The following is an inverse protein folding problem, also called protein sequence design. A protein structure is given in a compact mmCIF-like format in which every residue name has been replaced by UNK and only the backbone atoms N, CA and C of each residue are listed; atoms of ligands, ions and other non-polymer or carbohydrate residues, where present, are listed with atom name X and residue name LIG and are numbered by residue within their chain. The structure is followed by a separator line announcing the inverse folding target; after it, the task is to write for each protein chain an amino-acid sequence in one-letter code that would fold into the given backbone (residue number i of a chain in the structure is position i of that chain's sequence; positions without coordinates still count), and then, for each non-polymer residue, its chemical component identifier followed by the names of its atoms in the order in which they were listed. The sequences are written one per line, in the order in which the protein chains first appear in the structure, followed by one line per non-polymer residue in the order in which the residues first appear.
data_IF_392408728158
#
_entry.id   IF_392408728158
#
_cell.length_a   1.000
_cell.length_b   1.000
_cell.length_c   1.000
_cell.angle_alpha   90.00
_cell.angle_beta   90.00
_cell.angle_gamma   90.00
#
_symmetry.space_group_name_H-M   'P 1'
#
loop_
_entity.id
_entity.type
_entity.pdbx_description
1 polymer ?
#
# COMPACT_ATOMS: atom_id res chain seq x y z
N UNK A 1 -72.57 -13.89 -1.12
CA UNK A 1 -71.84 -15.29 -1.54
C UNK A 1 -71.02 -15.21 -2.85
N UNK A 2 -69.67 -15.09 -2.72
CA UNK A 2 -69.02 -15.16 -3.63
C UNK A 2 -67.54 -15.51 -2.70
N UNK A 3 -67.27 -16.97 -2.76
CA UNK A 3 -66.07 -17.78 -1.72
C UNK A 3 -65.90 -19.07 -2.84
N UNK A 4 -65.56 -18.64 -4.08
CA UNK A 4 -65.44 -20.22 -4.77
C UNK A 4 -64.33 -20.06 -6.35
N UNK A 5 -63.35 -19.01 -6.30
CA UNK A 5 -62.45 -18.82 -7.28
C UNK A 5 -61.22 -19.56 -6.92
N UNK A 6 -60.56 -19.73 -5.45
CA UNK A 6 -58.85 -20.03 -5.34
C UNK A 6 -59.16 -21.71 -5.51
N UNK A 7 -60.23 -22.06 -5.05
CA UNK A 7 -60.15 -23.77 -5.08
C UNK A 7 -59.46 -24.06 -6.71
N UNK A 8 -60.34 -23.71 -7.79
CA UNK A 8 -60.16 -24.01 -9.37
C UNK A 8 -59.01 -23.38 -10.08
N UNK A 9 -58.82 -22.24 -9.27
CA UNK A 9 -57.04 -21.84 -9.79
C UNK A 9 -56.01 -22.82 -9.20
N UNK A 10 -56.20 -23.12 -7.95
CA UNK A 10 -55.19 -24.48 -7.33
C UNK A 10 -54.88 -25.64 -8.06
N UNK A 11 -56.25 -25.88 -8.36
CA UNK A 11 -56.17 -27.34 -9.41
C UNK A 11 -55.76 -27.05 -10.64
N UNK A 12 -55.96 -25.73 -11.54
CA UNK A 12 -55.28 -25.92 -12.40
C UNK A 12 -53.80 -25.46 -13.00
N UNK A 13 -53.52 -25.06 -11.70
CA UNK A 13 -51.88 -25.01 -11.15
C UNK A 13 -51.17 -26.50 -10.84
N UNK A 14 -52.21 -27.02 -9.96
CA UNK A 14 -51.50 -28.37 -9.60
C UNK A 14 -51.68 -29.59 -10.77
N UNK A 15 -52.57 -29.61 -11.81
CA UNK A 15 -52.68 -30.27 -12.97
C UNK A 15 -51.00 -29.30 -13.98
N UNK A 16 -51.36 -27.94 -14.31
CA UNK A 16 -49.91 -27.67 -14.82
C UNK A 16 -48.86 -28.02 -14.12
N UNK A 17 -48.62 -28.48 -12.73
CA UNK A 17 -47.15 -28.64 -12.30
C UNK A 17 -46.94 -30.06 -12.89
N UNK A 18 -48.25 -31.65 -12.18
CA UNK A 18 -47.92 -32.58 -12.91
C UNK A 18 -47.69 -32.82 -13.83
N UNK A 19 -48.22 -32.24 -15.29
CA UNK A 19 -47.42 -32.55 -16.72
C UNK A 19 -46.73 -32.01 -16.54
N UNK A 20 -46.13 -30.44 -16.11
CA UNK A 20 -44.57 -30.27 -16.39
C UNK A 20 -43.75 -31.15 -15.62
N UNK A 21 -44.00 -31.98 -14.18
CA UNK A 21 -43.32 -32.98 -13.70
C UNK A 21 -42.83 -34.20 -14.28
N UNK A 22 -44.07 -34.36 -15.29
CA UNK A 22 -44.40 -36.05 -16.00
C UNK A 22 -43.11 -35.87 -17.43
N UNK A 23 -43.53 -34.25 -18.09
CA UNK A 23 -42.56 -34.12 -19.33
C UNK A 23 -41.05 -33.62 -18.55
N UNK A 24 -40.59 -33.55 -17.29
CA UNK A 24 -38.95 -33.48 -16.90
C UNK A 24 -38.86 -34.67 -16.86
N UNK A 25 -39.82 -35.87 -16.21
CA UNK A 25 -39.33 -36.97 -15.87
C UNK A 25 -39.16 -38.27 -17.42
N UNK A 26 -39.85 -37.93 -18.62
CA UNK A 26 -39.84 -38.28 -19.79
C UNK A 26 -38.41 -38.00 -20.61
N UNK A 27 -37.77 -37.33 -19.46
CA UNK A 27 -36.39 -36.94 -20.67
C UNK A 27 -36.59 -35.87 -21.79
N UNK A 28 -37.87 -35.34 -22.09
CA UNK A 28 -38.32 -34.62 -23.04
C UNK A 28 -37.41 -32.76 -22.95
N UNK A 29 -37.22 -32.95 -21.76
CA UNK A 29 -35.95 -31.72 -21.28
C UNK A 29 -34.76 -31.65 -21.59
N UNK A 30 -34.39 -31.47 -22.88
CA UNK A 30 -32.51 -31.69 -23.02
C UNK A 30 -32.27 -30.43 -22.37
N UNK A 31 -31.23 -30.98 -21.25
CA UNK A 31 -30.10 -29.61 -20.67
C UNK A 31 -29.98 -28.66 -21.84
N UNK A 32 -30.43 -27.25 -21.48
CA UNK A 32 -29.61 -26.40 -22.01
C UNK A 32 -28.23 -26.57 -22.23
N UNK A 33 -27.63 -27.13 -22.54
CA UNK A 33 -25.54 -26.81 -22.48
C UNK A 33 -25.69 -25.15 -23.15
N UNK A 34 -25.26 -24.46 -22.00
CA UNK A 34 -24.97 -23.07 -22.52
C UNK A 34 -23.28 -22.78 -21.85
N UNK A 35 -23.27 -22.63 -23.72
CA UNK A 35 -21.62 -22.39 -23.92
C UNK A 35 -21.56 -20.60 -23.83
N UNK A 36 -20.46 -20.19 -23.16
CA UNK A 36 -20.14 -18.83 -23.38
C UNK A 36 -18.66 -18.66 -23.57
N UNK A 37 -18.28 -18.11 -24.22
CA UNK A 37 -17.22 -17.27 -25.32
C UNK A 37 -16.94 -16.23 -24.30
N UNK A 38 -15.08 -15.86 -24.52
CA UNK A 38 -14.89 -14.82 -23.80
C UNK A 38 -15.34 -13.36 -24.42
N UNK A 39 -15.44 -12.60 -23.83
CA UNK A 39 -16.32 -11.63 -24.30
C UNK A 39 -18.23 -11.38 -24.05
N UNK A 40 -18.17 -12.74 -24.16
CA UNK A 40 -19.93 -12.55 -23.45
C UNK A 40 -20.37 -12.24 -22.19
N UNK A 41 -21.42 -11.57 -21.94
CA UNK A 41 -21.93 -10.58 -20.89
C UNK A 41 -23.30 -11.92 -20.29
N UNK A 42 -22.97 -12.14 -19.28
CA UNK A 42 -23.64 -12.55 -18.25
C UNK A 42 -24.44 -12.56 -17.43
N UNK A 43 -25.79 -12.92 -17.24
CA UNK A 43 -26.25 -12.82 -15.62
C UNK A 43 -25.99 -13.61 -14.62
N UNK A 44 -25.33 -13.44 -13.24
CA UNK A 44 -25.08 -13.80 -12.77
C UNK A 44 -25.94 -14.22 -11.74
N UNK A 45 -26.65 -15.39 -11.11
CA UNK A 45 -26.99 -15.53 -9.65
C UNK A 45 -26.43 -15.86 -8.75
N UNK A 46 -26.44 -14.74 -7.69
CA UNK A 46 -25.69 -14.91 -6.53
C UNK A 46 -26.13 -16.26 -5.62
N UNK A 47 -25.33 -17.16 -5.22
CA UNK A 47 -25.15 -18.29 -5.00
C UNK A 47 -25.28 -18.04 -3.01
N UNK A 48 -24.86 -17.25 -2.82
CA UNK A 48 -24.24 -17.03 -1.42
C UNK A 48 -25.84 -16.02 -0.54
N UNK A 49 -26.78 -15.65 -1.62
CA UNK A 49 -27.58 -15.24 -0.67
C UNK A 49 -28.71 -16.20 -0.31
N UNK A 50 -29.17 -15.54 1.20
CA UNK A 50 -30.32 -16.72 2.07
C UNK A 50 -31.46 -16.80 1.32
N UNK A 51 -32.17 -15.43 1.04
CA UNK A 51 -33.41 -15.23 0.47
C UNK A 51 -33.10 -14.68 -1.18
N UNK A 52 -33.99 -14.71 -1.76
CA UNK A 52 -34.89 -14.02 -2.93
C UNK A 52 -34.73 -12.86 -2.85
N UNK A 53 -34.88 -12.06 -1.57
CA UNK A 53 -35.26 -10.61 -1.21
C UNK A 53 -34.61 -9.84 -0.90
N UNK A 54 -32.72 -10.34 -1.11
CA UNK A 54 -32.26 -9.57 -0.28
C UNK A 54 -31.83 -8.50 -1.36
N UNK A 55 -31.76 -7.25 -0.07
CA UNK A 55 -31.38 -6.24 -1.82
C UNK A 55 -29.92 -6.00 -2.04
N UNK A 56 -28.93 -6.91 -1.33
CA UNK A 56 -27.63 -6.67 -2.09
C UNK A 56 -27.44 -7.43 -2.98
N UNK A 57 -28.27 -8.44 -3.51
CA UNK A 57 -28.40 -9.24 -4.80
C UNK A 57 -28.98 -8.41 -5.68
N UNK A 58 -28.56 -7.56 -6.22
CA UNK A 58 -28.57 -7.00 -7.71
C UNK A 58 -27.61 -8.20 -8.50
N UNK A 59 -28.86 -8.55 -10.07
CA UNK A 59 -27.82 -9.15 -10.67
C UNK A 59 -27.16 -8.12 -11.59
N UNK A 60 -25.85 -8.11 -11.61
CA UNK A 60 -24.84 -7.59 -12.46
C UNK A 60 -24.54 -8.19 -13.02
N UNK A 61 -25.42 -7.38 -14.72
CA UNK A 61 -24.38 -8.07 -15.92
C UNK A 61 -22.57 -7.86 -16.00
N UNK A 62 -22.02 -9.25 -15.73
CA UNK A 62 -20.95 -9.54 -15.92
C UNK A 62 -20.33 -10.12 -16.97
N UNK A 63 -19.04 -9.61 -17.26
CA UNK A 63 -18.52 -9.92 -18.51
C UNK A 63 -17.61 -10.97 -18.74
N UNK A 64 -17.89 -12.19 -19.23
CA UNK A 64 -16.67 -13.53 -19.67
C UNK A 64 -15.29 -12.86 -19.82
N UNK A 65 -14.61 -13.44 -18.85
CA UNK A 65 -13.25 -12.87 -19.39
C UNK A 65 -12.23 -14.32 -19.65
N UNK A 66 -12.74 -15.28 -18.53
CA UNK A 66 -11.85 -16.76 -18.95
C UNK A 66 -12.63 -17.68 -18.59
N UNK A 67 -12.61 -19.03 -19.94
CA UNK A 67 -13.72 -19.94 -19.99
C UNK A 67 -13.03 -21.29 -19.56
N UNK A 68 -13.08 -21.90 -18.37
CA UNK A 68 -12.32 -22.95 -17.66
C UNK A 68 -13.08 -24.19 -18.31
N UNK A 69 -11.92 -25.09 -18.75
CA UNK A 69 -12.43 -26.72 -19.04
C UNK A 69 -13.19 -27.46 -18.64
N UNK A 70 -12.92 -27.17 -17.32
CA UNK A 70 -14.36 -27.72 -15.71
C UNK A 70 -15.68 -26.83 -15.76
N UNK A 71 -15.93 -25.85 -16.56
CA UNK A 71 -16.98 -25.18 -16.60
C UNK A 71 -17.28 -23.94 -15.68
N UNK A 72 -16.50 -23.22 -15.25
CA UNK A 72 -15.83 -22.00 -13.96
C UNK A 72 -15.70 -20.92 -15.22
N UNK A 73 -16.61 -19.74 -15.13
CA UNK A 73 -16.13 -18.81 -15.47
C UNK A 73 -15.60 -17.77 -14.60
N UNK A 74 -14.34 -17.05 -15.51
CA UNK A 74 -14.24 -16.04 -14.37
C UNK A 74 -14.76 -14.45 -15.31
N UNK A 75 -15.83 -13.91 -14.22
CA UNK A 75 -16.69 -13.11 -14.38
C UNK A 75 -15.75 -11.25 -13.93
N UNK A 76 -16.04 -10.44 -14.92
CA UNK A 76 -15.24 -9.23 -14.35
C UNK A 76 -16.44 -8.16 -14.12
N UNK A 77 -16.87 -7.40 -13.11
CA UNK A 77 -18.13 -6.53 -13.10
C UNK A 77 -17.44 -5.41 -13.64
N UNK A 78 -18.87 -4.45 -13.74
CA UNK A 78 -17.97 -3.02 -14.10
C UNK A 78 -16.87 -2.18 -13.69
N UNK A 79 -16.75 -2.82 -12.41
CA UNK A 79 -15.49 -1.75 -11.48
C UNK A 79 -14.18 -2.64 -11.58
N UNK A 80 -14.25 -3.39 -12.38
CA UNK A 80 -12.87 -4.31 -12.88
C UNK A 80 -12.99 -5.43 -11.86
N UNK A 81 -14.01 -5.82 -11.11
CA UNK A 81 -14.02 -6.93 -9.81
C UNK A 81 -13.96 -7.84 -10.49
N UNK A 82 -13.32 -9.31 -10.06
CA UNK A 82 -13.47 -10.91 -10.87
C UNK A 82 -14.01 -11.66 -9.82
N UNK A 83 -14.99 -12.27 -10.55
CA UNK A 83 -15.40 -13.52 -9.75
C UNK A 83 -15.79 -14.91 -10.56
N UNK A 84 -15.33 -15.64 -9.58
CA UNK A 84 -15.78 -17.23 -10.36
C UNK A 84 -16.95 -17.37 -9.78
N UNK A 85 -17.79 -18.25 -11.04
CA UNK A 85 -18.47 -18.88 -11.23
C UNK A 85 -19.19 -20.10 -12.33
N UNK A 86 -19.68 -21.25 -11.65
CA UNK A 86 -19.95 -22.45 -12.62
C UNK A 86 -21.12 -21.88 -13.66
N UNK A 87 -20.82 -22.31 -15.26
CA UNK A 87 -21.67 -22.04 -16.20
C UNK A 87 -23.06 -22.01 -15.88
N UNK A 88 -23.78 -22.97 -14.36
CA UNK A 88 -24.93 -23.12 -14.20
C UNK A 88 -25.55 -22.22 -13.61
N UNK A 89 -25.00 -21.00 -13.04
CA UNK A 89 -25.12 -19.82 -12.19
C UNK A 89 -25.41 -18.76 -13.06
N UNK A 90 -24.74 -18.81 -14.52
CA UNK A 90 -24.62 -18.08 -15.56
C UNK A 90 -25.81 -18.03 -16.50
N UNK A 91 -25.99 -16.81 -16.97
CA UNK A 91 -27.48 -16.65 -18.13
C UNK A 91 -26.50 -15.69 -19.52
N UNK A 92 -27.04 -16.20 -20.58
CA UNK A 92 -26.71 -15.18 -21.08
C UNK A 92 -27.30 -13.63 -21.14
N UNK A 93 -26.69 -12.52 -21.23
CA UNK A 93 -27.41 -11.22 -21.28
C UNK A 93 -27.49 -11.20 -22.72
N UNK A 94 -28.88 -10.66 -22.89
CA UNK A 94 -29.93 -10.55 -24.23
C UNK A 94 -29.79 -9.30 -24.69
N UNK A 95 -28.72 -8.19 -23.73
CA UNK A 95 -28.63 -6.86 -24.23
C UNK A 95 -28.07 -7.04 -25.52
N UNK A 96 -28.46 -6.26 -26.56
CA UNK A 96 -27.19 -5.88 -27.54
C UNK A 96 -26.52 -4.57 -27.02
N UNK A 97 -25.71 -5.64 -26.67
CA UNK A 97 -23.75 -4.71 -25.99
C UNK A 97 -22.86 -4.76 -26.74
N UNK A 98 -22.79 -3.89 -27.92
CA UNK A 98 -22.26 -3.89 -28.89
C UNK A 98 -20.44 -3.24 -28.61
N UNK A 99 -19.46 -3.97 -29.44
CA UNK A 99 -18.08 -3.23 -29.18
C UNK A 99 -17.47 -2.90 -27.99
N UNK A 100 -17.29 -3.35 -26.89
CA UNK A 100 -16.91 -3.88 -25.25
C UNK A 100 -16.80 -1.60 -25.45
N UNK A 101 -17.81 -1.02 -25.90
CA UNK A 101 -17.75 0.53 -25.88
C UNK A 101 -18.71 0.76 -24.20
N UNK A 102 -17.86 0.77 -23.04
CA UNK A 102 -18.68 1.19 -21.96
C UNK A 102 -18.89 2.77 -22.62
N UNK A 103 -20.22 3.19 -22.80
CA UNK A 103 -21.17 4.57 -22.59
C UNK A 103 -19.81 5.34 -21.65
N UNK A 104 -18.99 6.73 -21.88
CA UNK A 104 -18.39 6.80 -21.16
C UNK A 104 -19.18 7.73 -19.93
N UNK A 105 -20.15 7.82 -20.31
CA UNK A 105 -20.97 8.64 -19.31
C UNK A 105 -21.35 7.21 -18.32
N UNK A 106 -21.48 6.53 -18.33
CA UNK A 106 -22.02 4.99 -17.86
C UNK A 106 -20.49 4.22 -17.24
N UNK A 107 -19.53 5.13 -17.71
CA UNK A 107 -18.03 4.73 -16.72
C UNK A 107 -18.33 5.48 -15.19
N UNK A 108 -18.04 4.93 -14.47
CA UNK A 108 -17.51 4.87 -13.14
C UNK A 108 -16.24 5.59 -12.85
N UNK A 109 -15.84 6.82 -12.91
CA UNK A 109 -14.52 6.92 -12.20
C UNK A 109 -14.59 6.77 -10.94
N UNK A 110 -12.58 6.08 -10.60
CA UNK A 110 -12.42 5.66 -9.24
C UNK A 110 -13.37 6.48 -8.25
N UNK A 111 -13.76 5.78 -7.17
CA UNK A 111 -14.34 6.61 -5.82
C UNK A 111 -13.42 7.10 -5.08
N UNK A 112 -12.30 7.88 -5.74
CA UNK A 112 -11.37 8.33 -5.34
C UNK A 112 -11.57 9.63 -4.97
N UNK A 113 -12.08 10.74 -6.27
CA UNK A 113 -12.50 11.75 -6.40
C UNK A 113 -14.35 12.02 -6.46
N UNK A 114 -14.89 11.97 -5.69
CA UNK A 114 -16.14 12.36 -5.85
C UNK A 114 -16.72 13.62 -5.82
N UNK A 115 -17.50 14.58 -6.21
CA UNK A 115 -18.03 15.91 -6.29
C UNK A 115 -17.74 16.20 -4.61
N UNK A 116 -17.25 17.28 -4.05
CA UNK A 116 -17.62 17.65 -2.95
C UNK A 116 -18.87 18.24 -2.73
N UNK A 117 -19.97 18.50 -3.33
CA UNK A 117 -21.05 19.25 -3.28
C UNK A 117 -22.05 18.12 -3.13
N UNK A 118 -21.81 17.17 -3.98
CA UNK A 118 -23.26 15.77 -4.06
C UNK A 118 -22.22 14.52 -3.58
N UNK A 119 -21.42 14.41 -3.37
CA UNK A 119 -20.89 13.21 -2.90
C UNK A 119 -21.07 12.18 -3.95
N UNK A 120 -21.11 12.74 -4.82
CA UNK A 120 -21.66 11.51 -6.34
C UNK A 120 -20.03 11.38 -7.46
N UNK A 121 -19.36 10.33 -7.60
CA UNK A 121 -18.36 10.26 -8.63
C UNK A 121 -18.59 10.84 -9.87
N UNK A 122 -20.55 10.53 -10.04
CA UNK A 122 -20.81 10.31 -12.06
C UNK A 122 -20.36 11.81 -12.38
N UNK A 123 -21.15 11.94 -13.98
CA UNK A 123 -20.65 12.82 -14.38
C UNK A 123 -19.46 13.58 -14.65
N UNK A 124 -18.45 12.81 -15.00
CA UNK A 124 -16.78 13.30 -15.35
C UNK A 124 -17.36 14.67 -16.62
N UNK A 125 -18.02 14.11 -17.33
CA UNK A 125 -17.59 14.94 -18.41
C UNK A 125 -18.21 16.63 -18.24
N UNK A 126 -18.69 16.60 -17.23
CA UNK A 126 -18.94 17.93 -16.71
C UNK A 126 -18.17 18.30 -15.30
N UNK A 127 -17.60 17.57 -14.68
CA UNK A 127 -16.44 17.78 -13.65
C UNK A 127 -15.08 18.55 -13.27
N UNK A 128 -14.96 19.14 -12.73
CA UNK A 128 -14.06 20.16 -12.91
C UNK A 128 -12.95 19.60 -11.39
N UNK A 129 -11.39 19.47 -12.06
CA UNK A 129 -10.83 19.79 -10.43
C UNK A 129 -10.35 20.43 -9.90
N UNK A 130 -9.66 20.84 -8.70
CA UNK A 130 -9.33 22.12 -8.42
C UNK A 130 -7.74 21.90 -8.59
N UNK A 131 -7.14 22.58 -9.01
CA UNK A 131 -5.60 22.58 -8.98
C UNK A 131 -4.85 22.97 -7.84
N UNK A 132 -5.86 23.85 -6.63
CA UNK A 132 -5.05 24.21 -5.15
C UNK A 132 -5.21 22.94 -4.48
N UNK A 133 -6.34 21.51 -4.50
CA UNK A 133 -6.74 20.46 -3.37
C UNK A 133 -7.00 19.22 -4.55
N UNK A 134 -6.93 19.45 -5.54
CA UNK A 134 -7.40 18.05 -6.17
C UNK A 134 -9.16 17.56 -6.08
N UNK A 135 -9.76 18.56 -5.56
CA UNK A 135 -11.11 17.61 -5.27
C UNK A 135 -12.00 17.76 -6.69
N UNK A 136 -12.91 17.12 -6.94
CA UNK A 136 -13.81 17.09 -7.85
C UNK A 136 -15.05 17.91 -7.09
N UNK A 137 -15.05 18.91 -8.53
CA UNK A 137 -16.74 19.96 -8.39
C UNK A 137 -17.59 19.43 -9.72
N UNK A 138 -18.88 19.25 -9.61
CA UNK A 138 -19.66 19.66 -10.82
C UNK A 138 -19.61 20.75 -11.28
N UNK A 139 -19.51 21.42 -12.55
CA UNK A 139 -19.82 22.71 -13.60
C UNK A 139 -21.63 22.87 -12.57
N UNK A 140 -22.39 22.22 -12.18
CA UNK A 140 -23.41 22.41 -12.32
C UNK A 140 -23.97 22.24 -10.46
N UNK A 141 -23.02 21.75 -9.46
CA UNK A 141 -22.92 21.85 -8.45
C UNK A 141 -22.44 23.00 -7.90
N UNK A 142 -21.82 23.79 -8.48
CA UNK A 142 -21.31 25.11 -8.32
C UNK A 142 -22.01 26.42 -8.06
N UNK A 143 -21.87 27.61 -7.24
CA UNK A 143 -22.99 28.47 -6.98
C UNK A 143 -21.85 29.86 -7.23
N UNK A 144 -21.99 30.45 -8.40
CA UNK A 144 -23.08 30.75 -9.49
C UNK A 144 -22.65 28.84 -10.65
N UNK A 145 -23.29 28.49 -10.79
CA UNK A 145 -23.14 27.14 -11.90
C UNK A 145 -22.47 27.44 -12.94
N UNK A 146 -21.67 27.12 -13.12
CA UNK A 146 -21.10 26.92 -14.78
C UNK A 146 -21.62 26.57 -16.09
N UNK A 147 -21.47 27.06 -17.04
CA UNK A 147 -22.10 26.71 -18.17
C UNK A 147 -21.21 25.55 -18.94
N UNK A 148 -20.02 25.88 -19.08
CA UNK A 148 -19.04 24.43 -19.36
C UNK A 148 -17.94 24.97 -18.63
N UNK A 149 -16.85 23.86 -19.17
CA UNK A 149 -15.20 23.62 -18.18
C UNK A 149 -14.91 25.13 -18.69
N UNK A 150 -14.29 25.70 -17.75
CA UNK A 150 -13.50 26.91 -17.97
C UNK A 150 -11.87 26.27 -19.17
N UNK A 151 -11.47 27.16 -19.67
CA UNK A 151 -10.07 26.94 -20.09
C UNK A 151 -9.13 27.42 -18.86
N UNK A 152 -8.15 26.77 -19.01
CA UNK A 152 -6.91 26.57 -18.07
C UNK A 152 -7.03 26.37 -16.45
N UNK A 153 -6.17 26.78 -15.23
CA UNK A 153 -6.55 26.58 -14.26
C UNK A 153 -7.25 26.62 -13.78
N UNK A 154 -7.84 26.06 -12.66
CA UNK A 154 -9.19 26.62 -11.75
C UNK A 154 -9.49 26.02 -10.35
N UNK A 155 -9.49 27.07 -9.36
CA UNK A 155 -9.74 26.94 -7.79
C UNK A 155 -10.95 26.89 -7.76
N UNK A 156 -11.54 25.65 -6.28
CA UNK A 156 -12.84 25.84 -5.95
C UNK A 156 -13.08 26.77 -5.29
N UNK A 157 -14.46 27.06 -4.48
CA UNK A 157 -14.60 27.83 -3.96
C UNK A 157 -13.93 28.02 -2.05
N UNK A 158 -13.73 26.58 -2.02
CA UNK A 158 -12.76 26.25 -0.91
C UNK A 158 -11.72 26.80 -0.51
N UNK A 159 -11.14 26.88 -1.62
CA UNK A 159 -9.83 27.27 -1.91
C UNK A 159 -9.60 28.46 -2.06
N UNK A 160 -10.69 29.30 -2.78
CA UNK A 160 -10.60 31.06 -2.56
C UNK A 160 -10.42 31.64 -1.49
N UNK A 161 -11.67 30.72 -1.03
CA UNK A 161 -11.84 31.03 0.73
C UNK A 161 -10.86 30.88 1.65
N UNK A 162 -9.73 30.40 1.44
CA UNK A 162 -8.76 29.85 1.79
C UNK A 162 -7.38 30.91 1.82
N UNK A 163 -7.34 31.91 0.67
CA UNK A 163 -6.59 32.81 -0.26
C UNK A 163 -5.31 32.21 -0.92
N UNK A 164 -6.45 31.01 -1.82
CA UNK A 164 -5.43 30.68 -2.78
C UNK A 164 -6.15 31.29 -4.34
N UNK A 165 -4.96 31.89 -4.90
CA UNK A 165 -6.01 32.20 -6.15
C UNK A 165 -5.04 31.69 -6.97
N UNK A 166 -5.94 31.75 -8.82
CA UNK A 166 -5.00 31.11 -9.60
C UNK A 166 -4.18 32.00 -10.27
N UNK A 167 -3.64 33.09 -9.54
CA UNK A 167 -2.42 33.91 -9.77
C UNK A 167 -1.20 33.50 -9.28
N UNK A 168 -1.76 33.10 -8.13
CA UNK A 168 -0.13 32.38 -6.98
C UNK A 168 0.38 30.68 -7.59
N UNK A 169 -0.74 30.01 -8.49
CA UNK A 169 -0.35 28.88 -9.35
C UNK A 169 0.32 29.20 -10.49
N UNK A 170 0.22 30.37 -11.13
CA UNK A 170 0.96 30.45 -12.52
C UNK A 170 2.35 31.10 -12.24
N UNK A 171 3.03 31.28 -10.64
CA UNK A 171 4.47 31.28 -10.29
C UNK A 171 5.10 30.34 -10.17
N UNK A 172 4.74 28.92 -10.90
CA UNK A 172 5.17 27.62 -10.67
C UNK A 172 4.74 27.24 -11.91
N UNK A 173 5.84 27.94 -13.22
CA UNK A 173 5.82 27.45 -14.31
C UNK A 173 6.11 26.47 -15.11
N UNK A 174 6.29 25.31 -15.61
CA UNK A 174 6.71 24.33 -15.69
C UNK A 174 8.06 23.81 -15.68
N UNK A 175 8.80 23.23 -14.62
CA UNK A 175 10.21 22.63 -14.49
C UNK A 175 9.78 21.50 -14.95
N UNK A 176 10.68 21.09 -16.17
CA UNK A 176 10.57 19.70 -16.78
C UNK A 176 10.83 18.34 -16.04
N UNK A 177 11.26 18.94 -14.67
CA UNK A 177 11.51 17.98 -13.95
C UNK A 177 10.75 17.79 -12.46
N UNK A 178 9.68 18.13 -12.29
CA UNK A 178 8.83 18.18 -11.26
C UNK A 178 7.57 17.17 -11.62
N UNK A 179 7.51 16.19 -12.84
CA UNK A 179 6.68 15.23 -12.40
C UNK A 179 7.09 14.45 -11.39
N UNK A 180 6.28 14.58 -10.37
CA UNK A 180 5.80 13.09 -9.73
C UNK A 180 6.98 11.67 -10.06
N UNK A 181 7.15 11.03 -10.33
CA UNK A 181 7.59 9.83 -10.85
C UNK A 181 6.68 8.56 -11.02
N UNK A 182 5.96 8.77 -12.04
CA UNK A 182 4.27 7.67 -12.15
C UNK A 182 4.90 6.72 -11.41
N UNK A 183 3.74 6.20 -10.45
CA UNK A 183 4.16 5.03 -10.27
C UNK A 183 3.61 3.92 -10.50
N UNK A 184 4.16 2.66 -11.12
CA UNK A 184 3.58 1.51 -11.69
C UNK A 184 2.58 1.20 -10.91
N UNK A 185 1.61 0.34 -11.66
CA UNK A 185 0.12 -0.48 -11.19
C UNK A 185 1.31 -1.35 -9.90
N UNK A 186 0.46 -1.79 -8.80
CA UNK A 186 1.46 -2.40 -7.49
C UNK A 186 1.88 -3.53 -8.18
N UNK A 187 0.99 -4.80 -9.47
CA UNK A 187 1.77 -5.62 -9.67
C UNK A 187 2.85 -5.50 -10.30
N UNK A 188 3.27 -3.77 -10.73
CA UNK A 188 4.48 -3.52 -11.72
C UNK A 188 5.73 -2.75 -10.83
N UNK A 189 5.04 -2.60 -9.35
CA UNK A 189 5.87 -1.61 -8.47
C UNK A 189 6.96 -2.64 -8.17
N UNK A 190 7.73 -3.70 -8.05
CA UNK A 190 8.78 -4.47 -7.89
C UNK A 190 10.13 -4.43 -9.36
N UNK A 191 9.15 -3.45 -10.26
CA UNK A 191 10.29 -3.95 -11.23
C UNK A 191 10.64 -1.76 -11.49
N UNK A 192 9.94 -0.55 -10.80
CA UNK A 192 10.58 0.53 -10.29
C UNK A 192 11.99 0.35 -9.57
N UNK A 193 12.43 0.63 -10.08
CA UNK A 193 14.06 0.40 -9.73
C UNK A 193 15.04 -0.86 -9.64
N UNK A 194 14.94 -1.16 -10.12
CA UNK A 194 15.07 -3.12 -10.63
C UNK A 194 16.51 -2.87 -11.07
N UNK A 195 17.24 -3.38 -10.66
CA UNK A 195 18.75 -3.38 -11.79
C UNK A 195 18.48 -4.51 -12.89
N UNK A 196 19.09 -3.92 -14.11
CA UNK A 196 18.63 -4.68 -15.41
C UNK A 196 20.08 -4.61 -15.52
N UNK A 197 20.42 -6.17 -16.19
CA UNK A 197 21.88 -5.91 -16.95
C UNK A 197 21.56 -6.40 -18.62
N UNK A 198 22.85 -5.65 -18.96
CA UNK A 198 22.68 -5.55 -20.61
C UNK A 198 24.65 -6.16 -20.91
N UNK A 199 24.04 -7.15 -21.84
CA UNK A 199 25.22 -7.77 -22.31
C UNK A 199 25.99 -6.85 -23.49
N UNK A 200 26.97 -6.81 -23.13
CA UNK A 200 27.58 -5.80 -24.63
C UNK A 200 28.21 -6.86 -25.47
N UNK A 201 27.37 -6.64 -26.85
CA UNK A 201 27.43 -7.91 -28.19
C UNK A 201 28.82 -7.65 -28.45
N UNK A 202 29.87 -8.26 -27.37
CA UNK A 202 31.18 -8.54 -28.36
C UNK A 202 31.86 -9.97 -28.76
N UNK A 203 32.31 -9.93 -30.01
CA UNK A 203 32.75 -11.20 -30.84
C UNK A 203 34.28 -11.51 -29.73
N UNK A 204 34.41 -11.75 -28.48
CA UNK A 204 35.63 -12.20 -27.75
C UNK A 204 35.14 -12.27 -26.02
N UNK A 205 36.16 -12.63 -25.75
CA UNK A 205 36.65 -13.37 -24.07
C UNK A 205 35.91 -12.45 -23.04
N UNK A 206 35.71 -11.30 -23.40
CA UNK A 206 35.34 -10.83 -21.88
C UNK A 206 34.25 -9.71 -22.39
N UNK A 207 32.83 -10.20 -22.22
CA UNK A 207 31.94 -9.46 -22.48
C UNK A 207 31.49 -8.02 -21.57
N UNK A 208 31.35 -6.92 -21.30
CA UNK A 208 31.20 -5.97 -20.37
C UNK A 208 29.90 -6.19 -20.35
N UNK A 209 29.42 -6.44 -18.98
CA UNK A 209 27.90 -6.24 -18.50
C UNK A 209 27.87 -4.98 -17.98
N UNK A 210 26.71 -4.11 -18.47
CA UNK A 210 26.30 -2.80 -18.29
C UNK A 210 24.96 -2.83 -17.24
N UNK A 211 25.22 -2.32 -16.12
CA UNK A 211 24.04 -2.67 -14.82
C UNK A 211 23.19 -0.78 -15.28
N UNK A 212 21.90 -1.37 -15.19
CA UNK A 212 20.92 -0.10 -15.74
C UNK A 212 19.78 -0.38 -14.27
N UNK A 213 19.28 1.28 -13.85
CA UNK A 213 18.21 1.01 -13.41
C UNK A 213 16.73 1.46 -14.46
N UNK A 214 15.98 0.46 -13.80
CA UNK A 214 14.09 0.22 -14.69
C UNK A 214 13.96 1.56 -13.61
N UNK A 215 12.91 2.48 -14.82
CA UNK A 215 11.92 4.06 -14.34
C UNK A 215 10.92 3.48 -15.22
N UNK A 216 9.62 3.46 -14.86
CA UNK A 216 8.63 3.43 -14.93
C UNK A 216 8.38 5.00 -15.66
N UNK A 217 7.45 4.60 -17.19
CA UNK A 217 7.23 5.92 -18.18
C UNK A 217 5.20 6.01 -18.03
N UNK A 218 5.31 4.69 -18.00
CA UNK A 218 3.54 4.64 -18.16
C UNK A 218 3.68 3.48 -19.02
N UNK A 219 2.09 3.90 -19.50
CA UNK A 219 1.74 2.15 -20.58
C UNK A 219 2.03 3.18 -22.18
N UNK A 220 2.41 2.64 -23.30
CA UNK A 220 2.11 3.11 -24.49
C UNK A 220 1.35 2.06 -25.10
N UNK A 221 0.44 2.39 -26.04
CA UNK A 221 -0.61 1.35 -26.20
C UNK A 221 -1.35 0.56 -25.32
N UNK A 222 -1.37 -0.86 -25.33
CA UNK A 222 -1.81 -2.43 -24.21
C UNK A 222 -0.53 -2.24 -23.54
N UNK A 223 0.94 -2.05 -23.68
CA UNK A 223 2.23 -2.44 -23.02
C UNK A 223 2.22 -1.40 -22.11
N UNK A 224 2.81 -1.71 -20.87
CA UNK A 224 3.63 -1.40 -19.58
C UNK A 224 4.84 -0.86 -20.35
N UNK A 225 5.64 0.41 -19.88
CA UNK A 225 6.83 0.56 -20.45
C UNK A 225 8.05 1.01 -19.30
N UNK A 226 8.94 0.30 -19.31
CA UNK A 226 9.87 1.14 -18.32
C UNK A 226 11.27 1.89 -19.42
N UNK A 227 11.81 2.80 -18.53
CA UNK A 227 12.96 3.19 -19.13
C UNK A 227 13.94 2.79 -18.26
N UNK A 228 15.29 2.15 -18.83
CA UNK A 228 16.42 2.05 -18.46
C UNK A 228 17.22 3.29 -18.74
N UNK A 229 17.85 3.47 -17.39
CA UNK A 229 19.75 4.21 -17.94
C UNK A 229 20.60 3.19 -17.00
N UNK A 230 21.55 2.91 -18.15
CA UNK A 230 22.68 2.03 -18.12
C UNK A 230 23.81 2.95 -17.12
N UNK A 231 24.80 2.33 -16.45
CA UNK A 231 26.13 3.19 -16.02
C UNK A 231 26.60 3.47 -17.33
N UNK A 232 26.75 3.69 -19.06
CA UNK A 232 27.17 3.36 -19.95
C UNK A 232 26.43 5.50 -20.30
N UNK A 233 25.36 5.24 -19.70
CA UNK A 233 24.43 6.64 -20.49
C UNK A 233 23.76 6.28 -21.24
N UNK A 234 23.53 5.10 -21.80
CA UNK A 234 22.99 4.97 -22.54
C UNK A 234 21.06 4.80 -22.12
N UNK A 235 20.36 5.11 -22.32
CA UNK A 235 18.93 4.63 -22.50
C UNK A 235 17.98 4.03 -23.36
N UNK A 236 17.59 2.70 -22.62
CA UNK A 236 16.64 2.36 -23.50
C UNK A 236 15.46 1.83 -22.83
N UNK A 237 14.18 1.86 -23.90
CA UNK A 237 12.52 1.43 -23.33
C UNK A 237 12.37 0.19 -23.58
N UNK A 238 11.73 -0.75 -22.24
CA UNK A 238 11.60 -1.85 -22.13
C UNK A 238 10.52 -2.44 -22.56
N UNK A 239 9.46 -2.94 -22.44
CA UNK A 239 8.79 -3.89 -21.84
C UNK A 239 9.01 -4.83 -20.72
N UNK A 240 7.34 -5.22 -20.29
CA UNK A 240 7.93 -5.55 -19.14
C UNK A 240 8.19 -7.02 -18.93
N UNK A 241 8.14 -7.80 -20.52
CA UNK A 241 8.51 -9.23 -20.93
C UNK A 241 9.81 -9.36 -21.10
N UNK A 242 10.63 -8.00 -21.42
CA UNK A 242 11.76 -8.22 -21.78
C UNK A 242 13.01 -7.66 -20.00
N UNK A 243 12.22 -6.50 -19.98
CA UNK A 243 12.84 -6.57 -18.43
C UNK A 243 12.61 -7.41 -17.78
N UNK A 244 11.93 -8.14 -17.65
CA UNK A 244 11.85 -9.51 -16.58
C UNK A 244 12.71 -10.56 -16.96
N UNK A 245 13.19 -10.43 -18.33
CA UNK A 245 13.92 -11.82 -18.65
C UNK A 245 15.66 -11.03 -18.23
N UNK A 246 15.89 -9.77 -18.26
CA UNK A 246 16.88 -8.57 -18.19
C UNK A 246 17.04 -8.57 -16.95
N UNK A 247 16.38 -8.81 -15.97
CA UNK A 247 16.50 -9.12 -14.50
C UNK A 247 18.09 -9.10 -14.11
N UNK A 248 18.73 -8.04 -13.17
CA UNK A 248 19.91 -8.89 -12.66
C UNK A 248 19.50 -10.07 -11.59
N UNK A 249 20.39 -11.12 -11.49
CA UNK A 249 20.34 -12.44 -10.44
C UNK A 249 20.02 -11.55 -9.04
N UNK A 250 18.47 -11.50 -8.56
CA UNK A 250 18.36 -10.84 -7.14
C UNK A 250 19.65 -11.20 -6.26
N UNK A 251 20.35 -10.56 -6.02
CA UNK A 251 20.86 -11.22 -4.75
C UNK A 251 20.13 -11.62 -3.71
N UNK A 252 20.10 -12.91 -3.33
CA UNK A 252 19.32 -13.21 -2.63
C UNK A 252 18.69 -12.53 -1.21
N UNK A 253 17.85 -12.20 -1.55
CA UNK A 253 17.80 -11.34 0.15
C UNK A 253 18.21 -12.88 1.05
N UNK A 254 18.52 -12.20 2.32
CA UNK A 254 18.96 -13.27 3.05
C UNK A 254 18.05 -13.51 3.83
N UNK A 255 17.91 -14.91 3.28
CA UNK A 255 16.97 -16.05 3.84
C UNK A 255 16.87 -15.39 5.42
N UNK A 256 15.04 -15.82 5.63
CA UNK A 256 15.22 -15.24 7.56
C UNK A 256 15.99 -16.66 8.00
N UNK A 257 17.48 -16.46 7.58
CA UNK A 257 17.87 -17.28 8.98
C UNK A 257 17.11 -16.40 10.27
N UNK A 258 16.23 -17.22 10.74
CA UNK A 258 16.12 -17.35 12.31
C UNK A 258 17.52 -17.68 12.20
N UNK A 259 17.87 -16.16 13.00
CA UNK A 259 19.50 -16.56 13.71
C UNK A 259 19.74 -17.52 14.19
N UNK A 260 20.52 -18.54 14.06
CA UNK A 260 21.48 -19.12 14.94
C UNK A 260 21.76 -17.81 15.81
N UNK A 261 21.12 -18.07 16.84
CA UNK A 261 21.43 -16.61 17.93
C UNK A 261 22.63 -17.08 18.11
N UNK A 262 23.57 -16.63 17.78
CA UNK A 262 24.66 -16.08 18.21
C UNK A 262 24.45 -15.52 19.53
N UNK A 263 24.21 -15.84 20.36
CA UNK A 263 24.27 -15.95 21.78
C UNK A 263 24.31 -14.61 21.96
N UNK A 264 23.44 -13.15 21.98
CA UNK A 264 23.62 -12.23 22.12
C UNK A 264 24.48 -11.67 23.38
N UNK A 265 25.72 -11.36 23.30
CA UNK A 265 26.32 -11.55 24.90
C UNK A 265 25.64 -10.64 25.25
N UNK A 266 25.15 -11.03 26.58
CA UNK A 266 24.13 -10.69 27.69
C UNK A 266 25.20 -9.42 28.51
N UNK A 267 26.13 -8.82 27.97
CA UNK A 267 26.56 -7.72 28.02
C UNK A 267 27.81 -7.28 26.59
N UNK A 268 27.93 -5.94 26.63
CA UNK A 268 28.65 -5.63 25.33
C UNK A 268 29.78 -5.47 25.62
N UNK A 269 29.82 -4.63 27.39
CA UNK A 269 31.73 -5.64 27.52
C UNK A 269 32.10 -3.48 27.16
N UNK A 270 31.86 -2.57 26.82
CA UNK A 270 32.01 -1.45 26.60
C UNK A 270 33.02 -0.93 27.50
N UNK A 271 34.12 -1.44 28.06
CA UNK A 271 34.96 -0.87 28.68
C UNK A 271 36.20 -0.32 28.07
N UNK A 272 36.62 -0.80 26.92
CA UNK A 272 37.90 -1.07 25.91
C UNK A 272 37.45 -0.80 25.02
N UNK A 273 38.24 -0.05 23.93
CA UNK A 273 38.47 0.14 22.28
C UNK A 273 37.97 -1.32 21.70
N UNK A 274 38.78 -2.08 21.99
CA UNK A 274 39.19 -3.25 21.26
C UNK A 274 37.76 -4.33 21.86
N UNK A 275 36.80 -3.72 23.03
CA UNK A 275 35.68 -4.82 23.37
C UNK A 275 34.48 -4.06 22.21
N UNK A 276 34.76 -2.57 22.52
CA UNK A 276 33.69 -1.65 21.31
C UNK A 276 33.50 -2.41 20.08
N UNK A 277 34.76 -2.68 19.53
CA UNK A 277 35.12 -3.14 18.18
C UNK A 277 34.41 -4.42 17.91
N UNK A 278 35.07 -4.95 18.80
CA UNK A 278 34.22 -6.68 18.83
C UNK A 278 32.70 -7.01 18.90
N UNK A 279 32.11 -5.54 19.96
CA UNK A 279 30.44 -5.11 20.36
C UNK A 279 29.80 -5.14 18.88
N UNK A 280 30.69 -3.83 18.62
CA UNK A 280 29.93 -3.64 17.13
C UNK A 280 30.09 -4.18 15.86
N UNK A 281 31.15 -5.14 15.76
CA UNK A 281 31.48 -6.79 14.68
C UNK A 281 30.30 -7.69 15.21
N UNK A 282 29.88 -7.73 16.32
CA UNK A 282 28.60 -8.55 16.66
C UNK A 282 27.37 -8.12 16.40
N UNK A 283 27.14 -6.86 16.75
CA UNK A 283 25.62 -6.02 16.37
C UNK A 283 25.25 -6.41 15.38
N UNK A 284 26.44 -5.88 14.57
CA UNK A 284 26.52 -5.66 13.22
C UNK A 284 27.36 -5.77 12.40
N UNK A 285 27.21 -6.98 11.72
CA UNK A 285 28.38 -8.01 11.37
C UNK A 285 28.83 -6.78 9.58
N UNK A 286 30.12 -6.50 9.25
CA UNK A 286 30.20 -5.66 8.23
C UNK A 286 31.60 -4.78 8.54
N UNK A 287 31.74 -4.26 7.22
CA UNK A 287 33.23 -3.21 7.41
C UNK A 287 32.29 -1.91 8.27
N UNK A 288 33.19 -1.58 9.28
CA UNK A 288 32.61 -0.02 9.49
C UNK A 288 33.63 1.07 9.28
N UNK A 289 33.56 2.18 8.95
CA UNK A 289 34.38 3.46 8.99
C UNK A 289 34.77 3.66 10.08
N UNK A 290 36.19 3.59 10.19
CA UNK A 290 36.93 4.13 10.87
C UNK A 290 36.48 5.70 12.05
N UNK A 291 36.16 6.04 11.30
CA UNK A 291 35.19 7.53 11.75
C UNK A 291 34.14 7.19 12.96
N UNK A 292 33.43 6.18 12.91
CA UNK A 292 32.02 5.50 13.83
C UNK A 292 32.77 4.84 14.59
N UNK A 293 33.88 4.15 14.80
CA UNK A 293 34.69 3.59 15.86
C UNK A 293 34.83 4.27 16.61
N UNK A 294 35.58 5.43 16.49
CA UNK A 294 36.11 6.74 16.96
C UNK A 294 34.85 7.52 17.58
N UNK A 295 33.93 7.62 16.80
CA UNK A 295 32.56 8.00 17.59
C UNK A 295 31.61 7.34 18.90
N UNK A 296 32.10 6.32 18.39
CA UNK A 296 31.43 5.49 19.53
C UNK A 296 31.97 4.97 20.56
N UNK A 297 33.60 5.34 20.60
CA UNK A 297 34.35 5.20 21.45
C UNK A 297 34.60 6.39 22.30
N UNK A 298 34.53 7.82 21.29
CA UNK A 298 34.06 8.76 22.41
C UNK A 298 33.16 9.44 23.16
N UNK A 299 32.14 8.88 22.49
CA UNK A 299 30.30 8.36 22.59
C UNK A 299 30.62 8.02 24.57
N UNK A 300 31.37 6.78 24.39
CA UNK A 300 31.11 5.56 25.53
C UNK A 300 32.19 6.59 26.61
N UNK A 301 33.35 7.04 25.90
CA UNK A 301 34.32 8.01 27.16
C UNK A 301 33.77 9.03 27.75
N UNK A 302 32.73 9.72 26.83
CA UNK A 302 32.27 11.32 27.55
C UNK A 302 30.87 10.33 27.83
N UNK A 303 30.23 9.75 28.32
CA UNK A 303 29.13 8.84 28.66
C UNK A 303 27.86 9.92 27.99
N UNK A 304 27.81 10.05 26.83
CA UNK A 304 27.19 11.18 26.34
C UNK A 304 26.54 10.28 24.86
N UNK A 305 25.37 10.04 25.00
CA UNK A 305 24.48 8.89 24.09
C UNK A 305 23.77 9.91 22.77
N UNK A 306 24.01 10.82 23.09
CA UNK A 306 24.05 11.95 21.94
C UNK A 306 23.87 12.91 22.34
N UNK A 307 25.09 13.66 21.40
CA UNK A 307 25.67 15.07 21.40
C UNK A 307 25.11 16.55 21.91
N UNK A 308 23.69 16.35 21.44
CA UNK A 308 22.52 17.07 21.97
C UNK A 308 21.72 16.46 22.52
N UNK A 309 20.76 17.03 23.87
CA UNK A 309 19.94 16.55 24.32
C UNK A 309 18.45 16.24 22.89
N UNK A 310 17.69 15.55 23.45
CA UNK A 310 16.13 15.67 22.44
C UNK A 310 15.78 16.88 22.69
N UNK A 311 15.40 17.87 21.47
CA UNK A 311 14.07 19.08 21.56
C UNK A 311 12.99 19.03 21.52
N UNK A 312 12.03 19.41 22.18
CA UNK A 312 10.53 19.86 22.11
C UNK A 312 9.73 19.50 20.37
N UNK A 313 10.78 20.08 19.55
CA UNK A 313 10.34 19.97 18.47
C UNK A 313 10.54 18.40 17.56
N UNK A 314 11.83 17.67 18.03
CA UNK A 314 11.84 16.29 17.84
C UNK A 314 10.43 15.27 17.99
N UNK A 315 10.24 15.83 19.18
CA UNK A 315 9.05 15.22 19.81
C UNK A 315 7.61 15.51 18.67
N UNK A 316 7.47 16.97 18.88
CA UNK A 316 6.32 17.05 17.95
C UNK A 316 6.01 15.99 16.70
N UNK A 317 7.24 15.93 15.95
CA UNK A 317 7.59 15.42 14.23
C UNK A 317 7.34 13.90 14.84
N UNK A 318 7.60 13.58 15.82
CA UNK A 318 7.35 12.08 16.37
C UNK A 318 5.77 11.65 16.87
N UNK A 319 5.62 12.46 17.33
CA UNK A 319 4.16 12.67 17.64
C UNK A 319 3.23 12.36 16.50
N UNK A 320 3.23 13.47 15.39
CA UNK A 320 2.72 13.73 14.27
C UNK A 320 2.86 12.55 13.48
N UNK A 321 3.81 11.88 13.35
CA UNK A 321 4.34 10.72 12.78
C UNK A 321 4.01 9.29 13.15
N UNK A 322 3.37 8.96 14.74
CA UNK A 322 3.45 7.91 15.35
C UNK A 322 2.21 8.11 16.46
N UNK A 323 1.47 7.71 16.57
CA UNK A 323 -0.17 7.78 17.39
C UNK A 323 0.72 7.15 18.35
N UNK A 324 1.53 7.64 19.48
CA UNK A 324 2.21 7.26 20.61
C UNK A 324 0.88 6.98 22.18
N UNK A 325 0.21 7.84 21.72
CA UNK A 325 -1.42 7.55 22.41
C UNK A 325 -1.67 6.52 22.40
N UNK A 326 -1.77 5.15 20.84
CA UNK A 326 -2.39 4.33 20.80
C UNK A 326 -1.61 3.34 21.72
N UNK A 327 -0.55 3.46 22.10
CA UNK A 327 0.78 2.47 22.63
C UNK A 327 0.90 2.33 23.94
N UNK A 328 -0.33 3.26 24.96
CA UNK A 328 -0.61 2.71 26.18
C UNK A 328 0.52 2.85 27.19
N UNK A 329 2.15 2.33 26.31
CA UNK A 329 2.68 2.52 27.83
C UNK A 329 4.07 2.46 26.70
N UNK A 330 4.87 3.66 26.74
CA UNK A 330 6.37 3.74 26.41
C UNK A 330 7.56 3.70 27.20
N UNK A 331 8.37 2.81 26.98
CA UNK A 331 9.38 2.54 27.76
C UNK A 331 10.54 3.64 27.13
N UNK A 332 11.16 4.66 28.40
CA UNK A 332 11.96 5.24 27.69
C UNK A 332 13.70 4.41 29.00
N UNK A 333 14.82 3.56 28.23
CA UNK A 333 15.72 3.21 29.07
C UNK A 333 16.48 4.34 29.44
N UNK A 334 16.27 5.63 29.30
CA UNK A 334 16.89 6.88 29.72
C UNK A 334 15.75 7.75 30.13
N UNK A 335 16.43 8.44 30.79
CA UNK A 335 15.65 9.70 31.49
C UNK A 335 15.85 11.04 30.31
N UNK A 336 14.92 11.29 29.48
CA UNK A 336 14.86 12.16 28.97
C UNK A 336 14.46 13.76 29.49
N UNK A 337 15.06 15.06 28.96
CA UNK A 337 14.78 16.02 29.20
C UNK A 337 13.42 16.81 30.04
N UNK A 338 13.71 17.28 30.98
CA UNK A 338 11.69 17.35 31.82
C UNK A 338 10.94 18.22 30.79
N UNK A 339 11.49 19.28 30.07
CA UNK A 339 10.56 19.80 29.19
C UNK A 339 10.28 18.87 28.06
N UNK A 340 10.69 17.99 27.49
CA UNK A 340 10.22 16.74 26.68
C UNK A 340 9.54 16.02 27.02
N UNK A 341 9.51 15.11 28.45
CA UNK A 341 8.78 14.89 29.45
C UNK A 341 7.46 15.32 29.75
N UNK A 342 7.24 16.93 30.25
CA UNK A 342 6.13 17.30 29.73
C UNK A 342 5.58 17.29 28.96
N UNK A 343 5.97 17.31 27.86
CA UNK A 343 5.38 17.43 26.06
C UNK A 343 4.67 16.33 26.13
N UNK A 344 5.56 15.03 26.62
CA UNK A 344 4.72 13.61 26.35
C UNK A 344 3.71 13.61 27.88
N UNK A 345 3.85 14.14 28.43
CA UNK A 345 2.61 13.98 29.55
C UNK A 345 1.36 14.86 28.79
N UNK A 346 1.75 16.20 28.43
CA UNK A 346 0.47 16.29 27.67
C UNK A 346 -0.47 15.92 26.41
N UNK A 347 0.74 14.62 25.64
CA UNK A 347 -0.56 14.17 24.81
C UNK A 347 -0.46 12.86 25.32
N UNK A 348 -0.69 13.01 26.77
CA UNK A 348 -1.62 11.64 27.25
C UNK A 348 -0.83 10.58 27.24
N UNK A 349 0.89 10.43 26.99
CA UNK A 349 1.89 9.29 26.91
C UNK A 349 1.78 9.10 28.44
N UNK A 350 1.46 7.60 28.40
CA UNK A 350 2.09 6.78 29.85
C UNK A 350 3.68 6.01 29.16
N UNK A 351 4.91 6.74 30.24
CA UNK A 351 6.11 6.33 29.96
C UNK A 351 6.42 5.59 31.57
N UNK A 352 7.24 4.15 31.25
CA UNK A 352 8.08 3.86 32.75
C UNK A 352 9.39 3.95 32.20
N UNK A 353 10.05 4.06 33.40
CA UNK A 353 12.17 4.13 33.10
C UNK A 353 12.65 2.92 33.31
N UNK A 354 13.75 2.91 33.17
CA UNK A 354 14.40 1.80 33.95
C UNK A 354 15.24 2.61 34.90
N UNK A 355 15.01 1.88 36.53
CA UNK A 355 15.48 2.61 37.40
C UNK A 355 17.01 2.53 37.53
N UNK A 356 17.67 3.77 38.05
CA UNK A 356 19.41 3.50 38.51
C UNK A 356 20.24 3.31 37.51
N UNK A 357 19.98 3.29 35.61
CA UNK A 357 21.13 3.00 34.86
C UNK A 357 20.75 4.18 33.80
N UNK A 358 21.76 5.50 34.20
CA UNK A 358 21.70 6.67 32.93
C UNK A 358 22.77 6.09 31.76
N UNK A 359 23.12 5.35 31.67
CA UNK A 359 24.57 4.43 30.58
C UNK A 359 24.00 3.63 29.62
N UNK A 360 24.72 3.28 28.99
CA UNK A 360 24.02 2.93 27.33
C UNK A 360 24.10 1.42 27.69
N UNK A 361 24.29 0.72 29.20
CA UNK A 361 24.36 -0.51 29.80
C UNK A 361 22.52 -0.70 29.87
N UNK A 362 21.76 0.25 30.33
CA UNK A 362 20.58 0.12 29.79
C UNK A 362 19.51 -0.32 28.33
N UNK A 363 20.68 -0.15 27.23
CA UNK A 363 20.20 -0.49 26.36
C UNK A 363 20.22 -2.20 25.61
N UNK A 364 21.27 -2.71 27.24
CA UNK A 364 22.10 -3.71 27.09
C UNK A 364 20.80 -5.19 26.89
N UNK A 365 20.83 -6.28 26.19
CA UNK A 365 20.15 -7.55 26.18
C UNK A 365 19.69 -7.69 28.06
N UNK A 366 20.59 -7.97 28.77
CA UNK A 366 20.49 -7.95 29.93
C UNK A 366 19.30 -7.00 30.82
N UNK A 367 19.97 -6.25 30.43
CA UNK A 367 18.76 -4.72 30.83
C UNK A 367 17.33 -4.27 30.29
N UNK A 368 17.22 -4.63 28.87
CA UNK A 368 15.59 -4.92 28.72
C UNK A 368 14.85 -6.38 28.76
N UNK A 369 15.82 -7.25 29.15
CA UNK A 369 15.01 -8.41 29.62
C UNK A 369 14.59 -8.69 31.18
N UNK A 370 15.17 -7.41 31.74
CA UNK A 370 14.91 -7.16 33.15
C UNK A 370 13.99 -6.63 33.14
N UNK A 371 13.61 -5.15 32.60
CA UNK A 371 12.73 -4.52 32.03
C UNK A 371 11.40 -5.54 31.77
N UNK A 372 11.50 -6.68 30.78
CA UNK A 372 10.17 -7.02 30.33
C UNK A 372 10.14 -7.68 31.67
N UNK A 373 10.81 -8.31 32.89
CA UNK A 373 10.46 -9.24 34.01
C UNK A 373 9.51 -8.37 34.84
N UNK A 374 10.18 -6.77 34.93
CA UNK A 374 9.33 -6.13 35.92
C UNK A 374 8.45 -5.63 35.18
N UNK A 375 7.76 -6.05 34.03
CA UNK A 375 6.27 -5.62 34.00
C UNK A 375 6.52 -4.70 33.11
N UNK A 376 7.33 -3.95 32.88
CA UNK A 376 7.08 -2.86 31.58
C UNK A 376 6.79 -2.78 30.56
N UNK A 377 5.79 -2.37 29.84
CA UNK A 377 5.37 -2.38 28.67
C UNK A 377 6.29 -1.75 27.56
N UNK A 378 6.50 -2.81 27.09
CA UNK A 378 7.44 -2.48 25.61
C UNK A 378 7.01 -2.55 24.51
N UNK A 379 5.54 -2.27 24.20
CA UNK A 379 5.40 -1.98 22.60
C UNK A 379 5.72 -1.00 21.85
N UNK A 380 6.37 -0.01 22.74
CA UNK A 380 7.43 0.89 22.13
C UNK A 380 8.35 1.15 22.69
N UNK A 381 9.67 1.02 22.38
CA UNK A 381 10.54 2.03 23.41
C UNK A 381 11.83 3.25 21.99
N UNK A 382 11.47 4.18 23.05
CA UNK A 382 11.90 5.34 22.80
C UNK A 382 12.92 5.60 23.48
N UNK A 383 14.32 6.17 22.30
CA UNK A 383 15.67 6.11 22.91
C UNK A 383 16.11 7.59 22.04
N UNK A 384 16.98 7.96 22.68
CA UNK A 384 17.79 9.43 22.55
C UNK A 384 19.35 9.70 22.39
N UNK A 385 19.50 8.32 21.29
CA UNK A 385 21.05 8.03 21.15
C UNK A 385 21.23 8.35 19.56
N UNK A 386 22.62 8.85 19.78
CA UNK A 386 23.39 9.03 17.99
C UNK A 386 23.23 7.55 17.21
N UNK A 387 23.51 8.11 15.64
CA UNK A 387 22.92 7.30 14.63
C UNK A 387 24.11 6.01 15.51
N UNK A 388 25.22 5.89 15.60
CA UNK A 388 26.69 5.09 16.22
C UNK A 388 26.21 4.65 17.09
N UNK A 389 25.38 4.83 18.13
CA UNK A 389 24.99 3.48 19.33
C UNK A 389 23.97 3.45 18.86
N UNK A 390 23.19 3.78 17.84
CA UNK A 390 21.54 3.23 17.82
C UNK A 390 22.29 2.15 16.81
N UNK A 391 22.86 1.67 15.93
CA UNK A 391 23.37 0.50 15.02
C UNK A 391 24.21 -0.51 15.84
N UNK A 392 24.89 -0.11 17.28
CA UNK A 392 24.98 -1.19 18.00
C UNK A 392 23.61 -1.86 18.62
N UNK A 393 23.00 -1.30 18.85
CA UNK A 393 21.69 -1.18 20.20
C UNK A 393 20.42 -1.81 18.97
N UNK A 394 20.02 -1.55 18.24
CA UNK A 394 19.10 -1.45 17.51
C UNK A 394 18.68 -3.41 17.47
N UNK A 395 20.24 -4.31 17.35
CA UNK A 395 19.56 -5.35 17.30
C UNK A 395 19.25 -6.49 17.89
N UNK A 396 19.60 -5.44 19.31
CA UNK A 396 18.87 -5.80 20.87
C UNK A 396 17.56 -5.03 20.97
N UNK A 397 17.50 -4.41 20.43
CA UNK A 397 16.11 -3.52 20.84
C UNK A 397 14.75 -4.19 20.09
N UNK A 398 15.11 -4.45 19.08
CA UNK A 398 13.90 -5.18 18.55
C UNK A 398 13.60 -6.35 18.84
N UNK A 399 14.24 -6.98 19.82
CA UNK A 399 14.03 -8.39 19.91
C UNK A 399 12.66 -8.50 20.74
N UNK A 400 12.27 -7.04 21.48
CA UNK A 400 11.72 -6.26 22.91
C UNK A 400 10.48 -5.58 22.01
N UNK A 401 10.57 -4.69 21.16
CA UNK A 401 9.66 -4.13 20.51
C UNK A 401 9.08 -4.19 19.28
N UNK A 402 7.82 -4.06 19.49
CA UNK A 402 7.25 -4.53 17.71
C UNK A 402 7.69 -2.66 17.40
N UNK A 403 7.98 -1.71 18.16
CA UNK A 403 8.20 -0.35 17.42
C UNK A 403 8.98 0.22 18.50
N UNK A 404 10.08 1.02 17.65
CA UNK A 404 11.12 1.50 18.19
C UNK A 404 11.42 2.91 17.68
N UNK A 405 11.09 3.94 18.94
CA UNK A 405 10.94 5.47 18.45
C UNK A 405 12.06 5.69 18.72
N UNK A 406 12.60 6.88 17.69
CA UNK A 406 13.89 7.38 17.84
C UNK A 406 13.45 9.28 17.87
N UNK A 407 14.18 9.39 18.62
CA UNK A 407 14.13 10.91 18.53
C UNK A 407 15.78 11.25 18.24
N UNK A 408 16.01 11.31 16.73
CA UNK A 408 17.14 11.38 16.08
C UNK A 408 16.44 12.02 15.18
N UNK A 409 16.00 13.32 14.91
CA UNK A 409 15.46 14.12 14.05
C UNK A 409 16.67 15.37 13.91
N UNK A 410 17.53 15.25 13.32
CA UNK A 410 18.55 16.25 13.13
C UNK A 410 18.82 16.46 11.78
N UNK A 411 18.22 17.21 10.80
CA UNK A 411 17.74 17.48 9.78
C UNK A 411 18.19 16.38 8.55
#
# INVERSE_FOLDING_TARGET
RHMAVAGSNLLIAQHRDTLRYARMRGGAVLPRLRRFDIGDYVYYRNTTARTTLDPQARPGILRVTEVRPTGVLVLEGRCGSTITAHVTHCAPCHLPISDHQVDPRLARPSPSLPCEVCSFPDGEEWMLLCDGCGTGWHTYCLRPPLSHIPEGEWVCPRCEAKGIQVSDLQALGPDPSSGKPLQPPKHLRELQGAAIMREARGRGRRSTAHLGVASYVGRQGRAHRFQVTYDDGVVEVLGVTELRNRLAPKQRAPKSVRASTSQVSSSWGLDSPQQVETAVVQGMPGEHEVYKLSALSTALSLGRIRPCPVTVQEVDVLLGALALEAAGAIFLPFKWHEEVLQQLREAACVFKFLPGKPDLKALEPRALEQAQKDGLGMNVIAVDVGAEVLDLAFPAIVQFAGVVALACVSY
#
